data_IF_558849946169
#
_entry.id   IF_558849946169
#
_cell.length_a   1.000
_cell.length_b   1.000
_cell.length_c   1.000
_cell.angle_alpha   90.00
_cell.angle_beta   90.00
_cell.angle_gamma   90.00
#
_symmetry.space_group_name_H-M   'P 1'
#
loop_
_entity.id
_entity.type
_entity.pdbx_description
1 polymer ?
#
# COMPACT_ATOMS: atom_id res chain seq x y z
N UNK A 1 47.11 -6.92 19.71
CA UNK A 1 46.33 -6.34 21.10
C UNK A 1 44.55 -6.81 20.56
N UNK A 2 44.36 -8.04 21.12
CA UNK A 2 42.96 -7.79 20.86
C UNK A 2 41.98 -7.36 21.53
N UNK A 3 40.48 -6.81 21.13
CA UNK A 3 39.70 -6.18 21.82
C UNK A 3 38.83 -7.60 22.14
N UNK A 4 38.16 -7.56 23.32
CA UNK A 4 37.33 -8.23 23.36
C UNK A 4 35.83 -8.11 22.78
N UNK A 5 34.83 -9.73 22.71
CA UNK A 5 33.70 -9.04 21.88
C UNK A 5 32.51 -8.41 22.72
N UNK A 6 32.45 -7.66 22.63
CA UNK A 6 30.79 -6.89 22.50
C UNK A 6 29.74 -7.32 22.71
N UNK A 7 29.59 -8.44 23.94
CA UNK A 7 27.72 -9.28 24.21
C UNK A 7 27.57 -7.53 24.78
N UNK A 8 26.22 -7.44 23.37
CA UNK A 8 25.27 -6.65 23.86
C UNK A 8 24.08 -7.65 24.32
N UNK A 9 23.24 -7.38 25.78
CA UNK A 9 22.47 -8.19 26.01
C UNK A 9 21.10 -7.64 25.23
N UNK A 10 20.69 -8.74 24.93
CA UNK A 10 18.80 -9.02 24.34
C UNK A 10 18.25 -8.25 25.35
N UNK A 11 17.85 -7.26 24.70
CA UNK A 11 16.23 -6.81 25.40
C UNK A 11 15.26 -6.89 24.61
N UNK A 12 14.64 -7.63 24.73
CA UNK A 12 13.38 -7.97 23.92
C UNK A 12 12.68 -6.91 24.30
N UNK A 13 12.07 -5.86 23.25
CA UNK A 13 11.61 -4.90 23.34
C UNK A 13 10.77 -5.99 22.06
N UNK A 14 8.95 -6.04 22.68
CA UNK A 14 8.01 -6.69 22.64
C UNK A 14 7.40 -6.30 20.82
N UNK A 15 8.19 -6.97 19.93
CA UNK A 15 8.17 -6.58 18.33
C UNK A 15 6.52 -7.35 18.04
N UNK A 16 5.90 -6.53 17.83
CA UNK A 16 4.36 -6.47 17.29
C UNK A 16 4.59 -6.94 16.37
N UNK A 17 5.38 -8.15 15.38
CA UNK A 17 4.90 -8.86 14.66
C UNK A 17 3.66 -9.44 14.76
N UNK A 18 2.24 -8.82 14.54
CA UNK A 18 0.78 -9.12 14.35
C UNK A 18 1.09 -10.00 12.72
N UNK A 19 1.98 -11.47 12.75
CA UNK A 19 1.97 -12.00 12.40
C UNK A 19 0.06 -12.29 11.74
N UNK A 20 -0.17 -11.40 10.90
CA UNK A 20 -1.87 -11.89 10.80
C UNK A 20 -2.08 -13.17 9.99
N UNK A 21 -2.13 -14.49 11.07
CA UNK A 21 -2.65 -15.88 10.45
C UNK A 21 -3.71 -15.51 9.87
N UNK A 22 -3.67 -16.39 8.33
CA UNK A 22 -4.92 -15.93 7.36
C UNK A 22 -6.23 -16.71 7.92
N UNK A 23 -7.13 -15.48 8.24
CA UNK A 23 -8.22 -15.62 8.79
C UNK A 23 -9.18 -17.05 7.69
N UNK A 24 -9.16 -17.84 8.90
CA UNK A 24 -9.94 -18.93 8.53
C UNK A 24 -11.17 -18.81 8.30
N UNK A 25 -12.02 -19.03 6.98
CA UNK A 25 -13.32 -18.60 6.61
C UNK A 25 -14.44 -19.43 7.92
N UNK A 26 -14.04 -19.86 8.76
CA UNK A 26 -14.76 -19.97 10.25
C UNK A 26 -14.77 -18.42 10.62
N UNK A 27 -13.76 -17.58 11.12
CA UNK A 27 -13.82 -16.48 11.79
C UNK A 27 -14.14 -15.29 11.17
N UNK A 28 -14.28 -15.10 9.45
CA UNK A 28 -15.41 -14.66 8.77
C UNK A 28 -16.70 -14.59 9.01
N UNK A 29 -17.33 -16.16 8.62
CA UNK A 29 -18.75 -16.68 9.43
C UNK A 29 -19.29 -15.83 10.85
N UNK A 30 -18.52 -15.81 11.74
CA UNK A 30 -18.80 -15.14 13.07
C UNK A 30 -18.95 -13.66 12.64
N UNK A 31 -18.08 -12.41 11.92
CA UNK A 31 -18.30 -11.29 12.33
C UNK A 31 -19.36 -10.98 11.31
N UNK A 32 -19.62 -11.95 9.69
CA UNK A 32 -20.29 -11.62 8.80
C UNK A 32 -21.72 -11.65 8.69
N UNK A 33 -22.60 -10.64 9.10
CA UNK A 33 -23.88 -11.14 9.20
C UNK A 33 -24.91 -12.14 8.19
N UNK A 34 -25.36 -12.97 8.47
CA UNK A 34 -26.56 -13.77 7.70
C UNK A 34 -26.91 -13.52 6.44
N UNK A 35 -27.16 -12.52 6.20
CA UNK A 35 -27.96 -11.66 5.14
C UNK A 35 -26.78 -11.66 3.86
N UNK A 36 -25.55 -11.87 4.34
CA UNK A 36 -24.01 -11.65 3.32
C UNK A 36 -22.98 -12.91 2.91
N UNK A 37 -23.92 -14.16 3.80
CA UNK A 37 -23.14 -15.34 3.60
C UNK A 37 -23.01 -15.70 2.28
N UNK A 38 -23.64 -15.40 1.55
CA UNK A 38 -23.83 -15.33 0.18
C UNK A 38 -22.35 -14.71 -1.02
N UNK A 39 -22.03 -13.47 0.13
CA UNK A 39 -20.95 -12.74 -0.74
C UNK A 39 -19.87 -13.12 0.37
N UNK A 40 -19.35 -14.16 1.03
CA UNK A 40 -18.01 -14.19 1.96
C UNK A 40 -16.72 -14.32 1.65
N UNK A 41 -16.71 -14.34 -0.58
CA UNK A 41 -15.69 -14.70 -1.47
C UNK A 41 -15.06 -12.92 -1.09
N UNK A 42 -16.31 -11.96 -0.88
CA UNK A 42 -16.01 -10.46 -0.83
C UNK A 42 -14.90 -10.33 0.09
N UNK A 43 -15.31 -10.96 1.41
CA UNK A 43 -14.25 -10.97 2.51
C UNK A 43 -13.19 -11.44 2.93
N UNK A 44 -12.81 -12.08 1.77
CA UNK A 44 -11.72 -12.80 1.89
C UNK A 44 -10.33 -12.33 1.57
N UNK A 45 -9.54 -12.33 2.57
CA UNK A 45 -7.87 -11.76 2.95
C UNK A 45 -7.51 -12.59 1.10
N UNK A 46 -6.97 -13.48 1.78
CA UNK A 46 -6.49 -13.88 0.47
C UNK A 46 -6.77 -13.60 -0.85
N UNK A 47 -8.20 -13.55 -1.29
CA UNK A 47 -8.56 -13.33 -2.47
C UNK A 47 -8.49 -11.80 -2.93
N UNK A 48 -8.59 -10.73 -1.82
CA UNK A 48 -8.15 -9.50 -2.12
C UNK A 48 -6.94 -9.02 -2.08
N UNK A 49 -5.68 -9.86 -1.80
CA UNK A 49 -4.45 -10.58 -2.37
C UNK A 49 -4.12 -10.57 -3.61
N UNK A 50 -4.65 -10.65 -4.74
CA UNK A 50 -4.95 -11.21 -6.25
C UNK A 50 -4.82 -10.17 -7.03
N UNK A 51 -4.31 -9.64 -8.07
CA UNK A 51 -4.82 -8.66 -8.88
C UNK A 51 -6.06 -8.77 -9.22
N UNK A 52 -6.90 -8.06 -9.28
CA UNK A 52 -8.01 -8.22 -10.70
C UNK A 52 -8.10 -8.36 -12.05
N UNK A 53 -8.62 -8.77 -12.73
CA UNK A 53 -8.79 -9.59 -13.43
C UNK A 53 -8.79 -7.97 -14.75
N UNK A 54 -8.14 -8.19 -15.60
CA UNK A 54 -8.31 -7.22 -16.77
C UNK A 54 -9.41 -6.91 -17.22
N UNK A 55 -10.30 -5.48 -17.29
CA UNK A 55 -11.89 -5.54 -17.55
C UNK A 55 -11.49 -3.99 -18.86
N UNK A 56 -13.10 -4.32 -19.29
CA UNK A 56 -13.11 -3.44 -20.12
C UNK A 56 -12.44 -1.96 -20.20
N UNK A 57 -12.63 -1.10 -18.95
CA UNK A 57 -12.02 -0.18 -18.37
C UNK A 57 -10.66 -0.34 -17.21
N UNK A 58 -9.55 -0.16 -17.67
CA UNK A 58 -8.28 0.06 -16.61
C UNK A 58 -8.11 0.90 -16.56
N UNK A 59 -7.45 1.50 -15.33
CA UNK A 59 -7.13 2.66 -15.18
C UNK A 59 -5.89 3.09 -16.31
N UNK A 60 -6.30 3.92 -16.67
CA UNK A 60 -5.23 4.79 -17.67
C UNK A 60 -4.77 6.34 -17.21
N UNK A 61 -3.39 6.63 -17.26
CA UNK A 61 -2.85 8.02 -17.05
C UNK A 61 -2.44 8.28 -17.85
N UNK A 62 -3.25 9.39 -18.50
CA UNK A 62 -2.98 10.21 -19.41
C UNK A 62 -2.01 11.29 -19.44
N UNK A 63 -0.60 11.41 -19.75
CA UNK A 63 0.18 12.10 -19.83
C UNK A 63 0.49 13.36 -20.84
N UNK A 64 0.22 14.75 -20.32
CA UNK A 64 0.19 15.80 -21.43
C UNK A 64 1.93 16.30 -21.09
N UNK A 65 2.76 16.64 -21.62
CA UNK A 65 3.76 17.14 -21.72
C UNK A 65 4.98 16.23 -21.84
N UNK A 66 5.87 17.17 -21.06
CA UNK A 66 7.11 16.21 -21.26
C UNK A 66 7.41 15.58 -19.76
N UNK A 67 7.60 14.22 -19.53
CA UNK A 67 7.98 13.66 -18.81
C UNK A 67 8.64 13.90 -17.37
N UNK A 68 8.62 14.03 -16.04
CA UNK A 68 9.53 14.45 -15.05
C UNK A 68 10.48 13.73 -15.34
N UNK A 69 11.90 14.66 -14.49
CA UNK A 69 13.10 13.14 -14.87
C UNK A 69 13.11 12.60 -13.65
N UNK A 70 13.92 11.67 -13.23
CA UNK A 70 14.15 10.14 -12.34
C UNK A 70 14.26 11.31 -11.08
N UNK A 71 13.28 10.98 -10.18
CA UNK A 71 13.06 11.72 -8.92
C UNK A 71 14.62 10.98 -7.56
N UNK A 72 15.31 12.27 -6.83
CA UNK A 72 16.50 11.61 -5.84
C UNK A 72 15.45 10.60 -4.76
N UNK A 73 15.57 9.53 -4.73
CA UNK A 73 15.41 8.69 -2.93
C UNK A 73 15.81 9.58 -2.00
N UNK A 74 14.81 9.78 -1.05
CA UNK A 74 15.09 10.80 0.09
C UNK A 74 16.21 9.61 0.79
N UNK A 75 17.25 10.48 1.78
CA UNK A 75 17.80 9.52 2.60
C UNK A 75 17.26 8.72 4.00
N UNK A 76 17.31 7.27 3.73
CA UNK A 76 16.63 6.14 4.77
C UNK A 76 17.52 6.02 5.99
N UNK A 77 16.43 5.84 6.85
CA UNK A 77 17.16 4.77 8.23
C UNK A 77 17.29 3.30 8.03
N UNK A 78 18.35 2.96 8.98
CA UNK A 78 17.99 0.86 8.85
C UNK A 78 16.49 0.87 8.56
N UNK A 79 15.67 1.35 10.13
CA UNK A 79 14.29 0.62 10.36
C UNK A 79 13.44 1.03 8.93
N UNK A 80 13.56 2.19 8.44
CA UNK A 80 12.79 2.17 7.28
C UNK A 80 13.77 1.94 5.83
N UNK A 81 14.89 1.51 5.92
CA UNK A 81 15.25 0.52 4.65
C UNK A 81 14.38 -0.90 5.23
N UNK A 82 14.53 -1.67 6.20
CA UNK A 82 13.60 -3.02 6.67
C UNK A 82 12.47 -3.14 6.28
N UNK A 83 11.86 -2.03 6.37
CA UNK A 83 10.04 -1.11 6.30
C UNK A 83 9.91 -1.53 4.14
N UNK A 84 10.84 -0.84 3.73
CA UNK A 84 11.08 -0.57 2.72
C UNK A 84 11.53 -2.14 1.45
N UNK A 85 12.20 -3.25 2.12
CA UNK A 85 12.47 -4.64 1.59
C UNK A 85 11.49 -5.37 1.99
N UNK A 86 10.65 -5.29 2.99
CA UNK A 86 9.64 -6.19 3.35
C UNK A 86 8.20 -5.65 2.38
N UNK A 87 8.15 -4.36 2.44
CA UNK A 87 6.81 -3.86 1.21
C UNK A 87 7.15 -4.52 0.05
N UNK A 88 8.42 -3.86 -0.58
CA UNK A 88 8.84 -4.29 -1.86
C UNK A 88 8.59 -6.18 -2.28
N UNK A 89 9.26 -7.15 -1.42
CA UNK A 89 8.96 -8.32 -1.46
C UNK A 89 7.66 -8.75 -1.29
N UNK A 90 7.24 -7.84 -0.49
CA UNK A 90 5.26 -8.87 -0.24
C UNK A 90 4.83 -8.41 -1.33
N UNK A 91 5.10 -6.96 -2.22
CA UNK A 91 4.17 -6.91 -2.83
C UNK A 91 4.45 -7.40 -4.34
N UNK A 92 5.85 -7.96 -4.73
CA UNK A 92 6.03 -8.53 -6.15
C UNK A 92 5.65 -9.74 -5.60
N UNK A 93 5.10 -10.47 -4.61
CA UNK A 93 4.93 -12.26 -4.51
C UNK A 93 3.33 -11.78 -4.61
N UNK A 94 2.61 -10.56 -4.28
CA UNK A 94 1.17 -10.65 -5.00
C UNK A 94 0.90 -9.98 -5.89
N UNK A 95 2.15 -9.98 -6.99
CA UNK A 95 2.03 -9.38 -8.57
C UNK A 95 1.70 -7.75 -8.48
N UNK A 96 1.30 -7.29 -7.10
CA UNK A 96 0.94 -5.80 -7.02
C UNK A 96 1.79 -4.83 -7.72
N UNK A 97 3.55 -4.85 -7.74
CA UNK A 97 4.57 -4.20 -8.75
C UNK A 97 5.29 -5.37 -9.18
N UNK A 98 6.01 -5.11 -10.53
CA UNK A 98 6.66 -5.58 -10.89
C UNK A 98 8.09 -4.33 -11.44
N UNK A 99 9.42 -5.36 -11.95
CA UNK A 99 10.40 -4.44 -12.27
C UNK A 99 10.17 -3.65 -13.21
N UNK A 100 10.18 -2.10 -13.04
CA UNK A 100 9.96 -1.67 -14.76
C UNK A 100 11.18 -0.53 -15.37
N UNK A 101 11.28 -0.64 -16.26
CA UNK A 101 12.59 0.23 -17.30
C UNK A 101 11.72 1.70 -17.71
N UNK A 102 11.16 2.42 -16.56
CA UNK A 102 10.60 3.14 -16.94
C UNK A 102 11.64 4.26 -17.35
N UNK A 103 11.73 5.40 -17.98
CA UNK A 103 12.48 6.88 -18.47
C UNK A 103 12.16 7.85 -16.89
N UNK A 104 11.50 7.66 -15.91
CA UNK A 104 11.17 8.27 -15.01
C UNK A 104 10.88 7.46 -14.07
N UNK A 105 10.77 8.08 -12.68
CA UNK A 105 10.90 7.14 -11.17
C UNK A 105 10.55 8.72 -10.38
N UNK A 106 9.24 8.60 -9.76
CA UNK A 106 8.95 9.06 -8.69
C UNK A 106 9.73 8.34 -7.29
N UNK A 107 10.39 9.62 -6.57
CA UNK A 107 10.82 9.29 -4.95
C UNK A 107 9.27 8.91 -4.28
N UNK A 108 9.48 8.03 -3.15
CA UNK A 108 8.80 7.87 -2.10
C UNK A 108 9.61 8.15 -0.60
N UNK A 109 8.53 8.38 0.53
CA UNK A 109 9.14 8.87 1.79
C UNK A 109 7.76 8.06 2.88
N UNK A 110 8.13 7.88 4.00
CA UNK A 110 7.99 7.52 5.36
C UNK A 110 6.70 8.07 5.99
N UNK A 111 5.72 7.65 5.92
CA UNK A 111 5.18 8.80 6.97
C UNK A 111 4.69 7.74 8.35
N UNK A 112 4.57 8.26 9.81
CA UNK A 112 4.29 7.36 10.80
C UNK A 112 3.11 7.60 10.83
N UNK A 113 2.22 6.58 11.29
CA UNK A 113 1.14 6.20 11.16
C UNK A 113 0.72 6.61 12.83
N UNK A 114 -0.63 6.29 13.40
CA UNK A 114 -0.97 6.99 14.75
C UNK A 114 -0.36 5.58 15.51
N UNK A 115 -0.35 4.27 15.09
CA UNK A 115 -0.47 2.90 15.79
C UNK A 115 1.39 2.88 16.11
N UNK A 116 2.36 3.87 15.24
CA UNK A 116 3.58 3.92 15.59
C UNK A 116 4.39 3.05 13.98
N UNK A 117 3.52 2.53 12.92
CA UNK A 117 3.65 2.12 12.13
C UNK A 117 4.38 3.09 10.72
N UNK A 118 5.20 2.34 9.90
CA UNK A 118 5.65 3.14 8.88
C UNK A 118 4.85 3.05 7.55
N UNK A 119 4.24 3.99 6.89
CA UNK A 119 3.47 4.05 5.63
C UNK A 119 4.08 4.53 4.48
N UNK A 120 4.09 3.65 3.39
CA UNK A 120 5.30 3.75 2.19
C UNK A 120 4.56 5.04 1.81
N UNK A 121 4.97 6.00 1.13
CA UNK A 121 4.04 6.97 0.25
C UNK A 121 5.25 7.58 -0.78
N UNK A 122 4.55 7.43 -2.22
CA UNK A 122 5.35 7.68 -3.77
C UNK A 122 4.35 8.67 -3.48
N UNK A 123 6.04 9.87 -3.76
CA UNK A 123 5.84 11.23 -4.03
C UNK A 123 5.34 11.40 -5.40
N UNK A 124 4.18 11.61 -6.05
CA UNK A 124 3.81 11.88 -7.47
C UNK A 124 3.52 13.68 -7.38
N UNK A 125 3.96 14.59 -6.61
CA UNK A 125 3.95 15.74 -6.77
C UNK A 125 4.55 16.45 -8.28
N UNK A 126 5.63 15.71 -8.80
CA UNK A 126 6.53 15.86 -9.99
C UNK A 126 5.33 15.29 -11.22
N UNK A 127 4.64 14.31 -11.18
CA UNK A 127 4.03 13.40 -12.00
C UNK A 127 2.32 14.30 -12.35
N UNK A 128 2.02 15.10 -10.97
CA UNK A 128 0.34 15.49 -10.85
C UNK A 128 0.23 16.31 -11.94
N UNK A 129 1.28 17.47 -12.23
CA UNK A 129 0.96 18.68 -13.03
C UNK A 129 1.37 18.00 -14.43
N UNK A 130 2.02 17.00 -14.61
CA UNK A 130 1.87 17.00 -16.18
C UNK A 130 1.14 15.40 -16.56
N UNK A 131 -0.08 15.12 -15.90
CA UNK A 131 -0.84 14.39 -15.83
C UNK A 131 -2.19 15.16 -16.18
N UNK A 132 -3.09 14.71 -17.23
CA UNK A 132 -4.28 14.95 -17.53
C UNK A 132 -5.42 14.98 -16.41
N UNK A 133 -5.94 16.26 -15.67
CA UNK A 133 -7.31 15.90 -14.50
C UNK A 133 -8.52 15.22 -15.49
N UNK A 134 -8.79 13.82 -15.09
CA UNK A 134 -9.86 13.33 -14.82
C UNK A 134 -11.30 13.94 -13.96
N UNK A 135 -11.92 15.20 -14.43
CA UNK A 135 -12.55 15.49 -13.83
C UNK A 135 -13.66 15.32 -13.33
N UNK A 136 -14.38 13.84 -12.90
CA UNK A 136 -15.42 13.38 -12.31
C UNK A 136 -16.05 14.25 -11.68
N UNK A 137 -17.25 15.13 -11.88
CA UNK A 137 -18.35 15.45 -10.81
C UNK A 137 -18.93 14.53 -9.92
N UNK A 138 -17.94 15.15 -8.43
CA UNK A 138 -18.61 14.21 -7.52
C UNK A 138 -19.78 15.20 -6.85
N UNK A 139 -21.14 14.73 -6.46
CA UNK A 139 -22.24 15.66 -5.90
C UNK A 139 -21.64 15.84 -4.72
N UNK A 140 -22.11 16.97 -4.09
CA UNK A 140 -21.92 17.39 -2.75
C UNK A 140 -22.84 16.15 -1.53
N UNK A 141 -21.69 16.03 -0.08
CA UNK A 141 -22.60 15.69 0.63
C UNK A 141 -23.92 15.65 0.65
N UNK A 142 -24.82 17.38 0.57
CA UNK A 142 -25.72 17.28 0.88
C UNK A 142 -26.58 16.93 0.02
N UNK A 143 -26.22 16.81 -1.10
CA UNK A 143 -27.37 16.67 -2.29
C UNK A 143 -27.11 15.02 -2.39
N UNK A 144 -26.45 14.08 -1.70
CA UNK A 144 -26.45 12.72 -1.86
C UNK A 144 -27.21 12.16 -0.71
N UNK A 145 -27.43 13.02 0.44
CA UNK A 145 -28.32 12.38 1.83
C UNK A 145 -29.51 12.96 0.93
N UNK A 146 -29.93 13.99 0.47
CA UNK A 146 -31.17 14.63 0.35
C UNK A 146 -32.09 13.48 -0.42
N UNK A 147 -31.61 12.28 -1.36
CA UNK A 147 -32.34 11.22 -2.35
C UNK A 147 -32.15 9.86 -1.16
N UNK A 148 -31.63 9.69 -0.38
CA UNK A 148 -31.81 8.75 0.60
C UNK A 148 -33.06 8.80 1.74
N UNK A 149 -32.57 10.20 2.48
CA UNK A 149 -33.47 10.82 3.32
C UNK A 149 -34.82 11.41 2.73
#
# INVERSE_FOLDING_TARGET
>A
MDLPPLSFHASLEEEWDEEEEPEEIETVLKVVPLAYHQYLDVFSKVKAEKLPPHHTCDHHIELEGLLPPVGVIYSLSNQESETLWAYISGNLEKGFIWPSSSSTAAPFLFVKKKDGGLCLCVDHHKLNPVTRKNRYPVPPMNQLLSRIL
#
